data_IF_655615608782
#
_entry.id   IF_655615608782
#
_cell.length_a   1.000
_cell.length_b   1.000
_cell.length_c   1.000
_cell.angle_alpha   90.00
_cell.angle_beta   90.00
_cell.angle_gamma   90.00
#
_symmetry.space_group_name_H-M   'P 1'
#
loop_
_entity.id
_entity.type
_entity.pdbx_description
1 polymer ?
#
# COMPACT_ATOMS: atom_id res chain seq x y z
N UNK A 1 -4.71 -21.33 22.05
CA UNK A 1 -3.26 -21.33 22.62
C UNK A 1 -3.41 -19.86 21.53
N UNK A 2 -3.04 -19.00 22.34
CA UNK A 2 -1.94 -17.48 21.61
C UNK A 2 -1.02 -18.06 20.81
N UNK A 3 -1.07 -17.94 19.70
CA UNK A 3 0.35 -17.86 18.70
C UNK A 3 1.83 -16.88 19.25
N UNK A 4 2.88 -17.02 19.31
CA UNK A 4 3.59 -16.46 19.68
C UNK A 4 3.65 -15.13 18.60
N UNK A 5 4.03 -13.77 19.18
CA UNK A 5 4.14 -12.96 17.56
C UNK A 5 5.79 -13.20 17.23
N UNK A 6 5.66 -13.34 16.18
CA UNK A 6 7.05 -12.92 15.76
C UNK A 6 8.10 -12.01 16.31
N UNK A 7 9.24 -12.73 16.07
CA UNK A 7 10.17 -11.30 16.60
C UNK A 7 10.89 -10.57 15.30
N UNK A 8 10.88 -11.20 14.58
CA UNK A 8 11.34 -10.92 13.58
C UNK A 8 10.25 -11.48 12.25
N UNK A 9 10.03 -10.37 10.82
CA UNK A 9 9.43 -10.82 9.85
C UNK A 9 9.75 -10.24 8.38
N UNK A 10 9.90 -10.72 7.54
CA UNK A 10 9.75 -10.21 6.07
C UNK A 10 8.24 -9.78 5.56
N UNK A 11 8.25 -8.37 5.20
CA UNK A 11 7.70 -8.22 4.08
C UNK A 11 7.99 -7.77 2.68
N UNK A 12 6.64 -8.81 2.82
CA UNK A 12 6.70 -8.66 0.97
C UNK A 12 5.72 -8.19 -0.05
N UNK A 13 6.40 -7.10 -0.31
CA UNK A 13 5.10 -6.17 -1.98
C UNK A 13 5.45 -7.56 -2.59
N UNK A 14 4.31 -7.79 -3.45
CA UNK A 14 4.13 -8.82 -4.81
C UNK A 14 3.47 -7.80 -5.51
N UNK A 15 4.61 -6.83 -6.33
CA UNK A 15 3.85 -5.80 -7.56
C UNK A 15 4.06 -7.19 -8.74
N UNK A 16 3.21 -6.58 -9.65
CA UNK A 16 3.69 -7.08 -11.15
C UNK A 16 4.54 -6.86 -11.62
N UNK A 17 5.43 -5.95 -11.59
CA UNK A 17 6.83 -5.62 -12.06
C UNK A 17 8.37 -5.78 -10.94
N UNK A 18 7.75 -5.59 -9.72
CA UNK A 18 8.99 -5.61 -9.24
C UNK A 18 8.21 -6.35 -7.39
N UNK A 19 9.02 -7.28 -6.95
CA UNK A 19 9.10 -7.86 -5.37
C UNK A 19 9.92 -6.94 -4.61
N UNK A 20 9.34 -6.72 -3.65
CA UNK A 20 9.89 -5.71 -2.86
C UNK A 20 9.71 -6.22 -1.35
N UNK A 21 10.98 -6.33 -0.74
CA UNK A 21 11.39 -7.15 0.44
C UNK A 21 12.06 -6.16 1.76
N UNK A 22 11.42 -5.96 2.97
CA UNK A 22 11.78 -5.26 3.89
C UNK A 22 11.98 -6.35 5.33
N UNK A 23 13.08 -6.54 5.77
CA UNK A 23 13.27 -7.07 6.56
C UNK A 23 12.90 -6.21 8.12
N UNK A 24 11.85 -6.80 9.52
CA UNK A 24 12.30 -5.81 10.24
C UNK A 24 11.85 -6.84 11.34
N UNK A 25 12.57 -6.36 12.40
CA UNK A 25 12.67 -6.65 13.96
C UNK A 25 12.34 -5.99 14.47
N UNK A 26 11.64 -6.33 15.83
CA UNK A 26 11.18 -5.76 17.09
C UNK A 26 12.08 -6.21 18.49
N UNK A 27 12.76 -5.01 18.43
CA UNK A 27 13.61 -5.25 20.00
C UNK A 27 12.96 -5.08 20.79
N UNK A 28 13.74 -5.28 22.04
CA UNK A 28 13.28 -4.67 23.31
C UNK A 28 12.60 -3.22 23.80
N UNK A 29 11.55 -2.80 24.19
CA UNK A 29 10.90 -1.29 24.36
C UNK A 29 10.23 -1.03 22.98
N UNK A 30 9.85 -1.80 22.41
CA UNK A 30 9.16 -1.58 20.64
C UNK A 30 9.68 -0.60 20.25
N UNK A 31 11.18 -0.97 20.31
CA UNK A 31 12.06 -0.52 18.96
C UNK A 31 12.16 -1.02 17.95
N UNK A 32 11.73 -0.87 16.42
CA UNK A 32 11.75 -1.39 15.23
C UNK A 32 13.03 -1.55 14.33
N UNK A 33 13.66 -2.15 13.97
CA UNK A 33 15.24 -2.33 13.37
C UNK A 33 15.01 -2.79 11.99
N UNK A 34 15.36 -2.09 10.77
CA UNK A 34 15.42 -2.83 9.29
C UNK A 34 16.82 -3.57 9.44
N UNK A 35 16.57 -4.42 9.42
CA UNK A 35 18.02 -5.56 9.27
C UNK A 35 18.33 -5.79 7.91
N UNK A 36 17.51 -5.48 6.62
CA UNK A 36 17.94 -5.80 5.77
C UNK A 36 16.73 -5.26 4.72
N UNK A 37 16.94 -5.08 3.19
CA UNK A 37 15.66 -4.89 2.01
C UNK A 37 15.97 -5.26 0.30
N UNK A 38 15.15 -5.65 0.07
CA UNK A 38 15.71 -5.74 -1.31
C UNK A 38 14.56 -5.09 -2.47
N UNK A 39 14.94 -4.59 -3.64
CA UNK A 39 14.34 -4.56 -4.82
C UNK A 39 14.58 -5.38 -5.71
N UNK A 40 13.94 -6.08 -6.46
CA UNK A 40 13.73 -7.25 -7.46
C UNK A 40 13.00 -6.78 -8.33
N UNK A 41 13.45 -6.17 -9.80
CA UNK A 41 12.60 -6.23 -10.69
C UNK A 41 12.48 -7.62 -11.53
N UNK A 42 11.09 -8.23 -12.31
CA UNK A 42 10.87 -9.15 -12.61
C UNK A 42 10.80 -8.83 -14.06
N UNK A 43 11.51 -9.37 -15.24
CA UNK A 43 11.37 -9.45 -16.83
C UNK A 43 9.86 -9.40 -16.92
N UNK A 44 8.99 -10.19 -16.78
CA UNK A 44 7.72 -10.60 -16.93
C UNK A 44 7.31 -10.97 -15.43
N UNK A 45 5.41 -10.26 -15.45
CA UNK A 45 5.03 -10.70 -14.36
C UNK A 45 4.74 -12.08 -14.03
N UNK A 46 5.17 -13.32 -13.43
CA UNK A 46 4.59 -14.39 -12.89
C UNK A 46 3.10 -14.99 -12.70
N UNK A 47 2.95 -15.93 -13.32
CA UNK A 47 1.70 -16.00 -14.21
C UNK A 47 1.26 -17.84 -12.98
N UNK A 48 2.37 -18.32 -12.58
CA UNK A 48 2.56 -19.82 -12.72
C UNK A 48 3.21 -19.41 -10.85
N UNK A 49 2.41 -20.49 -9.77
CA UNK A 49 3.46 -20.82 -8.27
C UNK A 49 4.82 -20.95 -8.65
N UNK A 50 5.27 -21.75 -9.96
CA UNK A 50 6.44 -22.01 -10.50
C UNK A 50 7.46 -21.07 -10.53
N UNK A 51 6.90 -20.05 -11.30
CA UNK A 51 7.59 -18.81 -11.74
C UNK A 51 7.57 -18.00 -10.76
N UNK A 52 6.66 -17.53 -9.96
CA UNK A 52 6.71 -16.88 -8.49
C UNK A 52 7.39 -17.34 -7.29
N UNK A 53 7.61 -18.95 -7.29
CA UNK A 53 8.56 -19.31 -6.42
C UNK A 53 9.91 -19.13 -6.95
N UNK A 54 10.61 -19.14 -8.22
CA UNK A 54 11.79 -18.77 -8.43
C UNK A 54 11.98 -17.14 -8.69
N UNK A 55 11.25 -15.98 -8.48
CA UNK A 55 11.57 -14.70 -8.89
C UNK A 55 11.52 -14.67 -6.73
N UNK A 56 10.77 -15.40 -6.16
CA UNK A 56 10.89 -15.21 -4.48
C UNK A 56 12.47 -15.47 -4.44
N UNK A 57 12.77 -16.64 -4.83
CA UNK A 57 14.32 -17.51 -4.50
C UNK A 57 14.97 -16.17 -4.48
N UNK A 58 15.16 -15.39 -5.30
CA UNK A 58 15.71 -14.23 -5.70
C UNK A 58 15.42 -12.94 -5.12
N UNK A 59 14.38 -12.93 -4.46
CA UNK A 59 13.84 -11.57 -4.04
C UNK A 59 14.31 -11.57 -2.19
N UNK A 60 14.48 -13.06 -1.70
CA UNK A 60 14.47 -13.32 -0.74
C UNK A 60 16.28 -13.58 -0.31
N UNK A 61 16.35 -14.15 -1.53
CA UNK A 61 17.92 -14.87 -1.14
C UNK A 61 19.07 -14.16 -0.08
N UNK A 62 18.59 -12.77 -0.15
CA UNK A 62 19.71 -12.06 1.05
C UNK A 62 19.64 -11.03 2.01
N UNK A 63 17.80 -11.18 2.27
CA UNK A 63 16.86 -10.47 3.16
C UNK A 63 16.43 -11.08 4.37
N UNK A 64 16.35 -12.22 4.34
CA UNK A 64 16.23 -13.13 5.95
C UNK A 64 17.01 -14.12 6.51
N UNK A 65 18.25 -13.65 6.27
CA UNK A 65 18.98 -14.63 7.53
C UNK A 65 19.14 -14.66 8.67
N UNK A 66 17.68 -14.06 9.34
CA UNK A 66 16.68 -14.62 10.29
C UNK A 66 15.64 -13.96 10.74
N UNK A 67 14.51 -14.29 9.51
CA UNK A 67 13.48 -14.31 9.79
C UNK A 67 12.92 -14.94 8.76
N UNK A 68 12.15 -16.27 9.52
CA UNK A 68 11.69 -17.59 8.12
C UNK A 68 9.88 -17.02 7.78
N UNK A 69 9.44 -15.88 8.99
CA UNK A 69 8.01 -15.58 8.72
C UNK A 69 8.06 -14.71 7.68
N UNK A 70 6.85 -14.72 6.78
CA UNK A 70 6.41 -13.71 5.73
C UNK A 70 5.40 -12.61 5.76
N UNK A 71 5.19 -11.66 5.87
CA UNK A 71 3.84 -10.95 5.66
C UNK A 71 3.93 -10.71 4.25
N UNK A 72 2.84 -10.87 3.54
CA UNK A 72 2.49 -10.47 1.95
C UNK A 72 1.57 -9.60 1.77
N UNK A 73 2.33 -8.57 0.70
CA UNK A 73 1.00 -7.84 0.57
C UNK A 73 1.19 -7.96 -1.16
N UNK A 74 0.05 -7.56 -1.23
CA UNK A 74 -0.64 -8.50 -3.12
C UNK A 74 -1.30 -6.36 -3.53
N UNK A 75 -1.16 -6.33 -4.04
CA UNK A 75 -1.34 -5.13 -5.21
C UNK A 75 -2.36 -5.83 -6.54
N UNK A 76 -3.73 -5.79 -6.79
CA UNK A 76 -4.28 -6.45 -7.47
C UNK A 76 -5.49 -5.84 -8.12
N UNK A 77 -5.62 -5.31 -9.41
CA UNK A 77 -6.61 -4.95 -9.92
C UNK A 77 -8.29 -5.15 -9.67
N UNK A 78 -8.01 -6.69 -9.32
CA UNK A 78 -9.65 -7.45 -9.19
C UNK A 78 -9.21 -7.52 -7.70
N UNK A 79 -9.29 -7.12 -6.58
CA UNK A 79 -8.51 -6.96 -5.71
C UNK A 79 -10.30 -6.18 -4.99
N UNK A 80 -11.24 -6.80 -3.96
CA UNK A 80 -12.40 -5.94 -3.61
C UNK A 80 -11.73 -5.02 -2.40
N UNK A 81 -12.09 -3.93 -1.96
CA UNK A 81 -11.63 -3.33 -0.69
C UNK A 81 -13.50 -2.68 -0.96
N UNK A 82 -13.89 -2.57 0.28
CA UNK A 82 -15.11 -1.85 0.83
C UNK A 82 -15.46 -0.75 1.65
N UNK A 83 -15.55 0.03 1.66
CA UNK A 83 -16.15 0.40 3.19
C UNK A 83 -17.55 0.34 3.66
N UNK A 84 -18.01 -0.23 4.72
CA UNK A 84 -19.56 -0.45 4.99
C UNK A 84 -19.64 -0.17 6.35
N UNK A 85 -21.14 0.52 6.22
CA UNK A 85 -21.81 0.75 7.86
C UNK A 85 -22.69 -0.50 8.24
N UNK A 86 -22.37 -0.83 9.31
CA UNK A 86 -22.99 -2.12 9.44
C UNK A 86 -23.58 -1.87 11.43
N UNK A 87 -24.55 -2.64 11.80
CA UNK A 87 -24.76 -2.65 13.49
C UNK A 87 -23.31 -3.79 13.80
N UNK A 88 -22.65 -3.01 15.19
CA UNK A 88 -21.68 -3.49 15.71
C UNK A 88 -21.78 -4.96 16.07
N UNK A 89 -21.06 -5.97 15.09
CA UNK A 89 -20.93 -7.43 14.70
C UNK A 89 -20.27 -8.03 14.75
N UNK A 90 -19.39 -9.03 15.60
CA UNK A 90 -18.23 -9.89 15.35
C UNK A 90 -17.76 -9.87 14.09
N UNK A 91 -16.47 -9.83 13.92
CA UNK A 91 -15.99 -10.17 13.05
C UNK A 91 -16.18 -11.19 12.39
N UNK A 92 -16.27 -12.36 12.93
CA UNK A 92 -16.67 -13.51 12.20
C UNK A 92 -17.91 -13.99 11.93
N UNK A 93 -18.92 -13.53 12.44
CA UNK A 93 -20.41 -13.71 11.94
C UNK A 93 -20.61 -12.52 10.72
N UNK A 94 -20.19 -11.11 11.11
CA UNK A 94 -20.09 -10.48 9.89
C UNK A 94 -19.36 -10.90 8.53
N UNK A 95 -18.03 -11.34 8.69
CA UNK A 95 -17.67 -12.52 7.69
C UNK A 95 -18.25 -13.45 6.87
N UNK A 96 -18.90 -13.95 7.54
CA UNK A 96 -19.93 -15.47 7.17
C UNK A 96 -21.10 -14.54 6.62
N UNK A 97 -21.65 -14.12 7.21
CA UNK A 97 -22.88 -12.74 6.42
C UNK A 97 -22.37 -12.19 5.50
N UNK A 98 -21.15 -11.46 4.80
CA UNK A 98 -20.47 -11.39 3.62
C UNK A 98 -20.77 -12.52 2.73
N UNK A 99 -20.16 -13.54 3.03
CA UNK A 99 -19.94 -14.68 1.99
C UNK A 99 -21.22 -15.51 1.84
N UNK A 100 -22.20 -15.16 2.31
CA UNK A 100 -23.63 -15.60 2.15
C UNK A 100 -24.73 -14.65 1.08
N UNK A 101 -24.45 -13.02 1.90
CA UNK A 101 -24.99 -11.78 0.91
C UNK A 101 -24.17 -11.08 0.61
N UNK A 102 -23.46 -11.30 0.11
CA UNK A 102 -22.20 -10.25 -1.01
C UNK A 102 -22.63 -9.29 -1.59
N UNK A 103 -23.61 -10.03 -2.38
CA UNK A 103 -24.71 -9.46 -3.40
C UNK A 103 -24.97 -8.18 -2.89
N UNK A 104 -25.98 -8.47 -1.62
CA UNK A 104 -26.75 -7.06 -0.69
C UNK A 104 -26.05 -6.39 -0.28
N UNK A 105 -24.39 -6.88 0.90
CA UNK A 105 -24.28 -5.94 1.17
C UNK A 105 -22.68 -5.13 0.58
N UNK A 106 -22.10 -5.69 -0.61
CA UNK A 106 -21.27 -4.73 -1.22
C UNK A 106 -21.58 -5.15 -2.73
N UNK A 107 -22.99 -4.84 -3.32
CA UNK A 107 -23.01 -4.92 -4.48
C UNK A 107 -22.17 -6.02 -5.48
N UNK A 108 -21.45 -6.83 -5.25
CA UNK A 108 -20.87 -7.52 -5.59
C UNK A 108 -20.92 -9.42 -5.32
N UNK A 109 -21.09 -9.86 -6.25
CA UNK A 109 -20.77 -11.41 -6.28
C UNK A 109 -19.35 -11.30 -5.35
N UNK A 110 -19.30 -12.29 -4.32
CA UNK A 110 -17.97 -12.89 -3.74
C UNK A 110 -17.48 -14.66 -3.34
N UNK A 111 -18.08 -14.96 -4.30
CA UNK A 111 -18.00 -16.38 -3.92
C UNK A 111 -16.79 -17.15 -4.73
N UNK A 112 -15.89 -16.22 -5.14
CA UNK A 112 -14.47 -16.63 -5.97
C UNK A 112 -13.67 -16.16 -4.96
N UNK A 113 -14.02 -15.26 -3.46
CA UNK A 113 -13.00 -14.12 -2.93
C UNK A 113 -12.44 -14.92 -1.91
N UNK A 114 -11.29 -14.76 -1.18
CA UNK A 114 -10.92 -15.02 0.31
C UNK A 114 -11.33 -13.59 0.81
N UNK A 115 -11.96 -13.34 1.73
CA UNK A 115 -12.49 -12.41 2.66
C UNK A 115 -12.18 -12.16 3.38
N UNK A 116 -12.07 -11.09 4.30
CA UNK A 116 -11.86 -10.64 5.57
C UNK A 116 -12.20 -9.05 5.95
N UNK A 117 -12.86 -9.21 7.29
CA UNK A 117 -13.29 -7.47 7.73
C UNK A 117 -12.45 -6.93 9.04
N UNK A 118 -12.13 -5.99 9.13
CA UNK A 118 -11.70 -5.06 10.72
C UNK A 118 -12.74 -3.92 10.60
N UNK A 119 -13.28 -3.64 11.70
CA UNK A 119 -13.50 -2.20 12.55
C UNK A 119 -13.11 -1.39 12.18
N UNK A 120 -13.25 -0.29 11.28
CA UNK A 120 -12.36 0.96 11.15
C UNK A 120 -13.09 2.26 12.82
N UNK A 121 -11.67 2.65 13.29
CA UNK A 121 -11.93 3.69 14.33
C UNK A 121 -12.91 4.99 13.76
N UNK A 122 -13.82 5.13 14.43
CA UNK A 122 -14.89 6.47 14.07
C UNK A 122 -13.89 7.80 14.51
N UNK A 123 -13.53 8.65 13.77
CA UNK A 123 -13.21 10.00 13.92
C UNK A 123 -14.43 11.06 14.16
N UNK A 124 -15.52 10.91 13.85
CA UNK A 124 -16.68 11.26 14.01
C UNK A 124 -17.32 11.61 15.73
N UNK A 125 -17.75 12.37 15.91
CA UNK A 125 -18.76 11.76 17.57
C UNK A 125 -20.15 11.03 17.62
N UNK A 126 -20.09 9.92 18.20
CA UNK A 126 -21.19 9.22 17.59
C UNK A 126 -22.69 9.94 17.88
N UNK A 127 -23.40 10.07 16.90
CA UNK A 127 -24.71 10.97 16.75
C UNK A 127 -25.24 10.22 18.08
N UNK A 128 -26.30 11.25 18.55
CA UNK A 128 -26.83 10.82 20.13
C UNK A 128 -27.83 9.98 19.79
N UNK A 129 -27.76 9.16 20.08
CA UNK A 129 -28.34 7.72 19.88
C UNK A 129 -29.87 8.26 20.83
N UNK A 130 -30.66 8.44 19.72
CA UNK A 130 -32.36 7.93 20.33
C UNK A 130 -32.39 6.80 20.38
N UNK A 131 -33.25 7.30 21.75
CA UNK A 131 -33.67 6.38 22.76
C UNK A 131 -34.53 5.23 22.33
N UNK A 132 -33.69 4.24 22.47
CA UNK A 132 -34.27 2.74 21.79
C UNK A 132 -33.58 2.01 20.59
N UNK A 133 -32.57 2.70 20.10
CA UNK A 133 -31.54 1.96 19.12
C UNK A 133 -30.51 0.87 19.87
N UNK A 134 -30.95 -0.33 19.98
CA UNK A 134 -30.04 -1.45 20.70
C UNK A 134 -28.65 -1.58 20.22
N UNK A 135 -28.09 -1.25 18.77
CA UNK A 135 -26.97 -1.46 18.05
C UNK A 135 -26.53 -0.15 17.36
N UNK A 136 -24.88 0.44 17.77
CA UNK A 136 -24.92 1.40 17.15
C UNK A 136 -24.57 0.83 15.83
N UNK A 137 -24.57 1.43 14.74
CA UNK A 137 -23.69 1.19 13.56
C UNK A 137 -22.35 2.05 13.66
N UNK A 138 -21.27 0.83 13.23
CA UNK A 138 -19.68 1.35 12.72
C UNK A 138 -19.41 0.56 11.79
N UNK A 139 -18.55 1.29 11.39
CA UNK A 139 -17.42 1.39 9.99
C UNK A 139 -16.86 -0.46 10.05
N UNK A 140 -16.56 -0.45 8.87
CA UNK A 140 -15.94 -2.18 8.44
C UNK A 140 -15.22 -1.73 7.49
N UNK A 141 -13.97 -2.02 6.88
CA UNK A 141 -13.00 -2.45 5.97
C UNK A 141 -13.38 -3.68 5.66
N UNK A 142 -13.94 -3.98 4.75
CA UNK A 142 -14.22 -5.33 4.03
C UNK A 142 -12.96 -5.49 3.05
N UNK A 143 -11.97 -6.26 3.14
CA UNK A 143 -11.13 -6.56 2.17
C UNK A 143 -11.24 -8.33 1.74
N UNK A 144 -10.48 -8.22 0.52
CA UNK A 144 -10.83 -9.42 -0.74
C UNK A 144 -9.88 -9.47 -1.83
N UNK A 145 -9.41 -10.81 -1.51
CA UNK A 145 -8.30 -10.87 -2.66
C UNK A 145 -9.25 -12.62 -3.80
N UNK A 146 -9.28 -12.69 -4.82
CA UNK A 146 -9.48 -13.68 -5.76
C UNK A 146 -8.74 -14.94 -4.98
N UNK A 147 -9.79 -16.13 -5.05
CA UNK A 147 -8.76 -17.12 -4.57
C UNK A 147 -7.76 -18.16 -5.21
N UNK A 148 -7.84 -17.99 -6.44
CA UNK A 148 -6.92 -18.28 -7.58
C UNK A 148 -5.85 -17.45 -7.12
N UNK A 149 -5.57 -16.09 -7.16
CA UNK A 149 -4.20 -15.37 -6.25
C UNK A 149 -3.49 -16.12 -5.38
N UNK A 150 -4.58 -16.48 -4.03
CA UNK A 150 -4.62 -16.56 -2.99
C UNK A 150 -3.78 -17.81 -3.13
N UNK A 151 -3.92 -18.90 -3.79
CA UNK A 151 -3.65 -20.05 -4.30
C UNK A 151 -2.10 -20.22 -4.75
N UNK A 152 -2.31 -19.29 -5.45
CA UNK A 152 -1.11 -19.34 -6.38
C UNK A 152 0.40 -18.95 -5.21
N UNK A 153 -0.39 -17.93 -4.81
CA UNK A 153 0.70 -17.46 -3.54
C UNK A 153 0.99 -18.23 -2.83
N UNK A 154 0.64 -19.21 -2.36
CA UNK A 154 0.18 -20.37 -1.15
C UNK A 154 1.71 -21.36 -1.78
N UNK A 155 1.00 -21.83 -3.07
CA UNK A 155 1.80 -22.75 -3.73
C UNK A 155 3.13 -22.45 -4.27
N UNK A 156 3.13 -21.40 -4.57
CA UNK A 156 4.64 -20.27 -4.90
C UNK A 156 5.36 -20.92 -3.59
N UNK A 157 4.76 -20.17 -2.09
CA UNK A 157 5.53 -20.30 -0.36
C UNK A 157 5.89 -21.53 -0.56
N UNK A 158 5.06 -22.86 -0.51
CA UNK A 158 5.32 -24.23 -0.82
C UNK A 158 6.14 -24.65 -1.22
N UNK A 159 6.29 -24.39 -2.53
CA UNK A 159 7.98 -25.01 -3.31
C UNK A 159 8.86 -23.81 -3.18
N UNK A 160 8.70 -23.20 -2.35
CA UNK A 160 9.78 -21.95 -2.26
C UNK A 160 10.94 -22.63 -0.21
N UNK A 161 9.86 -23.13 0.45
CA UNK A 161 9.91 -23.72 1.61
C UNK A 161 11.06 -23.20 2.54
N UNK A 162 11.67 -22.28 2.14
CA UNK A 162 12.64 -21.08 3.06
C UNK A 162 11.39 -20.67 4.03
N UNK A 163 10.25 -19.98 3.82
CA UNK A 163 9.84 -19.18 4.78
C UNK A 163 8.27 -19.53 4.73
N UNK A 164 7.51 -18.84 6.02
CA UNK A 164 6.54 -19.78 5.87
C UNK A 164 5.42 -18.21 5.96
N UNK A 165 4.26 -18.23 5.19
CA UNK A 165 3.22 -17.22 5.40
C UNK A 165 2.57 -16.96 6.07
N UNK A 166 2.75 -15.47 7.01
CA UNK A 166 1.91 -15.22 8.58
C UNK A 166 0.38 -14.65 8.08
N UNK A 167 0.41 -13.86 7.00
CA UNK A 167 -0.32 -13.28 6.47
C UNK A 167 -0.43 -12.59 4.99
N UNK A 168 -1.44 -12.54 3.92
CA UNK A 168 -1.71 -12.03 3.13
C UNK A 168 -2.24 -10.38 3.30
N UNK A 169 -2.25 -9.85 2.76
CA UNK A 169 -3.02 -8.43 3.04
C UNK A 169 -3.18 -7.18 1.77
N UNK A 170 -4.01 -6.85 1.34
CA UNK A 170 -3.91 -5.68 0.31
C UNK A 170 -2.92 -4.66 0.87
N UNK A 171 -2.02 -3.96 -0.49
CA UNK A 171 -0.60 -3.82 -0.86
C UNK A 171 -1.33 -2.07 -0.30
N UNK A 172 -2.51 -0.97 -0.55
CA UNK A 172 -3.25 -0.29 -0.01
C UNK A 172 -3.76 -0.21 1.95
N UNK A 173 -3.69 -1.29 2.15
CA UNK A 173 -4.08 -1.24 3.76
C UNK A 173 -2.69 -1.56 4.17
N UNK A 174 -1.82 -2.23 3.66
CA UNK A 174 0.07 -2.30 4.06
C UNK A 174 0.48 -0.59 4.07
N UNK A 175 0.32 0.48 2.79
CA UNK A 175 0.37 1.79 2.79
C UNK A 175 -0.14 2.51 4.02
N UNK A 176 -1.20 2.16 4.20
CA UNK A 176 -1.45 2.92 5.68
C UNK A 176 -1.70 2.91 6.90
N UNK A 177 -1.13 1.21 7.05
CA UNK A 177 -0.33 0.78 8.20
C UNK A 177 1.36 0.97 8.20
N UNK A 178 1.67 1.55 7.05
CA UNK A 178 3.16 2.15 7.16
C UNK A 178 2.76 3.19 7.32
N UNK A 179 2.30 4.37 7.15
CA UNK A 179 2.04 5.36 7.40
C UNK A 179 1.54 5.82 8.82
N UNK A 180 0.79 4.96 9.62
CA UNK A 180 0.26 4.67 11.21
C UNK A 180 1.71 4.68 11.87
N UNK A 181 2.79 3.65 11.52
CA UNK A 181 3.91 3.10 11.76
C UNK A 181 4.86 4.36 12.34
N UNK A 182 5.04 4.90 11.01
CA UNK A 182 5.76 6.16 10.88
C UNK A 182 5.76 7.38 10.79
N UNK A 183 4.31 7.56 11.01
CA UNK A 183 3.48 9.33 10.72
C UNK A 183 2.73 9.39 12.42
N UNK A 184 2.70 8.45 13.15
CA UNK A 184 2.07 8.75 14.63
C UNK A 184 1.46 9.85 14.48
N UNK A 185 1.48 11.24 14.86
CA UNK A 185 1.23 12.33 15.55
C UNK A 185 0.28 12.56 14.02
N UNK A 186 0.56 13.22 12.93
CA UNK A 186 -0.17 13.13 11.80
C UNK A 186 -0.89 11.81 11.64
N UNK A 187 -1.21 10.81 11.71
CA UNK A 187 -2.01 10.00 11.41
C UNK A 187 -3.25 9.82 12.59
N UNK A 188 -2.81 9.89 13.70
CA UNK A 188 -3.13 10.29 15.08
C UNK A 188 -4.34 11.67 15.34
N UNK A 189 -3.91 12.64 14.27
CA UNK A 189 -4.61 13.81 14.96
C UNK A 189 -5.13 14.51 13.78
N UNK A 190 -4.50 14.37 12.64
CA UNK A 190 -4.87 15.03 11.04
C UNK A 190 -5.13 14.48 10.26
N UNK A 191 -6.01 15.30 9.31
CA UNK A 191 -6.29 14.84 8.07
C UNK A 191 -4.97 14.16 7.06
N UNK A 192 -5.23 13.02 6.23
CA UNK A 192 -3.96 12.86 5.26
C UNK A 192 -4.45 12.49 4.42
N UNK A 193 -3.90 12.41 2.99
CA UNK A 193 -3.75 11.90 1.87
C UNK A 193 -2.74 10.98 0.89
N UNK A 194 -2.98 9.79 1.12
CA UNK A 194 -1.69 9.08 0.44
C UNK A 194 -1.72 8.73 -0.49
N UNK A 195 -0.90 9.08 -1.17
CA UNK A 195 -0.69 8.15 -3.10
C UNK A 195 0.25 7.49 -2.91
N UNK A 196 0.12 5.98 -3.56
CA UNK A 196 1.10 4.98 -3.36
C UNK A 196 1.31 4.78 -5.17
N UNK A 197 2.28 5.17 -5.92
CA UNK A 197 2.78 5.29 -7.15
C UNK A 197 3.45 4.18 -7.63
N UNK A 198 2.46 3.41 -8.40
CA UNK A 198 3.51 2.07 -8.92
C UNK A 198 3.43 1.48 -10.38
N UNK A 199 4.01 0.47 -10.41
CA UNK A 199 4.32 0.70 -11.73
C UNK A 199 3.05 0.82 -13.11
N UNK A 200 2.31 -0.07 -12.79
CA UNK A 200 1.33 0.05 -13.60
C UNK A 200 -0.39 0.73 -12.69
N UNK A 201 -0.40 0.67 -11.68
CA UNK A 201 -1.36 0.78 -10.92
C UNK A 201 -1.28 1.95 -9.86
N UNK A 202 -1.72 2.81 -9.17
CA UNK A 202 -1.45 3.92 -8.10
C UNK A 202 -2.98 3.80 -7.32
N UNK A 203 -2.62 3.90 -6.14
CA UNK A 203 -3.54 3.89 -5.09
C UNK A 203 -3.38 4.99 -4.28
N UNK A 204 -4.61 5.69 -4.35
CA UNK A 204 -5.35 6.77 -3.31
C UNK A 204 -6.01 6.35 -2.03
N UNK A 205 -5.36 7.06 -0.88
CA UNK A 205 -6.27 6.54 0.16
C UNK A 205 -5.95 8.20 1.40
N UNK A 206 -7.26 8.47 2.04
CA UNK A 206 -7.36 9.35 2.80
C UNK A 206 -8.05 8.74 4.15
N UNK A 207 -7.19 9.20 4.90
CA UNK A 207 -7.48 9.33 6.18
C UNK A 207 -7.41 10.60 7.05
N UNK A 208 -8.54 9.97 8.40
CA UNK A 208 -7.89 11.31 9.20
C UNK A 208 -8.41 10.68 10.74
N UNK A 209 -7.33 10.97 11.91
CA UNK A 209 -7.70 10.95 12.92
C UNK A 209 -7.89 9.15 12.99
N UNK A 210 -7.30 8.52 12.65
CA UNK A 210 -6.92 7.32 12.76
C UNK A 210 -8.21 6.45 11.78
N UNK A 211 -9.23 7.02 11.32
CA UNK A 211 -10.06 6.45 10.94
C UNK A 211 -9.54 6.08 9.09
N UNK A 212 -9.77 5.58 8.48
CA UNK A 212 -9.60 5.20 6.80
C UNK A 212 -11.01 5.67 6.40
N UNK A 213 -10.88 6.64 5.32
CA UNK A 213 -12.49 7.12 5.00
C UNK A 213 -12.35 6.64 3.75
N UNK A 214 -10.77 6.49 2.36
CA UNK A 214 -11.40 6.16 1.00
C UNK A 214 -10.06 5.70 1.36
N UNK A 215 -10.41 4.50 0.11
CA UNK A 215 -9.56 3.56 -0.89
C UNK A 215 -10.12 3.96 -1.83
N UNK A 216 -9.56 4.16 -2.95
CA UNK A 216 -9.59 3.99 -4.55
C UNK A 216 -8.00 3.42 -5.36
N UNK A 217 -8.37 2.46 -5.98
CA UNK A 217 -7.30 1.99 -7.25
C UNK A 217 -7.69 2.73 -8.54
N UNK A 218 -6.75 3.60 -9.04
CA UNK A 218 -6.27 4.07 -9.69
C UNK A 218 -6.02 3.91 -11.08
N UNK A 219 -5.78 3.38 -12.73
CA UNK A 219 -4.88 2.55 -13.92
C UNK A 219 -4.55 3.72 -14.48
N UNK A 220 -3.41 3.87 -13.39
CA UNK A 220 -2.18 4.63 -14.10
C UNK A 220 -0.65 4.59 -13.07
N UNK A 221 0.49 4.26 -13.36
CA UNK A 221 1.64 4.19 -12.83
C UNK A 221 2.79 5.16 -13.57
N UNK A 222 4.14 4.86 -13.27
CA UNK A 222 5.14 5.19 -13.42
C UNK A 222 5.05 4.64 -15.13
N UNK A 223 5.10 3.49 -15.09
CA UNK A 223 5.11 2.79 -16.58
C UNK A 223 4.65 3.07 -17.48
N UNK A 224 2.90 3.78 -17.32
CA UNK A 224 2.57 4.77 -17.90
C UNK A 224 2.60 6.09 -18.60
N UNK A 225 3.45 6.33 -17.32
CA UNK A 225 4.45 7.63 -17.81
C UNK A 225 5.29 7.60 -18.56
N UNK A 226 6.35 6.53 -18.66
CA UNK A 226 7.26 6.33 -19.39
C UNK A 226 6.72 5.61 -20.63
N UNK A 227 5.94 4.95 -20.79
CA UNK A 227 5.73 4.89 -22.41
C UNK A 227 4.97 5.58 -23.14
N UNK A 228 4.28 6.72 -22.09
CA UNK A 228 3.89 8.03 -23.13
C UNK A 228 5.20 9.16 -23.25
N UNK A 229 5.57 8.93 -22.71
CA UNK A 229 7.15 10.19 -22.49
C UNK A 229 7.70 9.44 -23.79
N UNK A 230 7.89 8.08 -23.96
CA UNK A 230 9.02 7.75 -25.60
C UNK A 230 7.97 7.64 -26.49
N UNK A 231 6.56 7.56 -26.36
CA UNK A 231 6.01 7.96 -27.28
C UNK A 231 5.65 9.22 -28.11
N UNK A 232 5.81 10.23 -27.14
CA UNK A 232 6.52 11.58 -27.57
C UNK A 232 7.67 12.19 -27.53
N UNK A 233 8.85 11.93 -27.63
CA UNK A 233 9.90 12.49 -28.14
C UNK A 233 11.20 11.72 -27.62
N UNK A 234 10.83 10.84 -26.65
CA UNK A 234 12.16 10.08 -25.87
C UNK A 234 12.39 9.02 -26.32
N UNK A 235 13.60 8.79 -26.79
CA UNK A 235 14.09 7.78 -27.68
C UNK A 235 13.99 5.67 -27.10
N UNK A 236 14.11 6.23 -25.51
CA UNK A 236 14.18 5.23 -24.54
C UNK A 236 13.52 5.56 -23.46
N UNK A 237 12.96 4.55 -22.11
CA UNK A 237 12.67 4.90 -20.75
C UNK A 237 13.64 5.76 -20.34
N UNK A 238 14.95 5.13 -20.42
CA UNK A 238 16.07 5.71 -19.38
C UNK A 238 16.56 7.21 -19.91
N UNK A 239 16.52 7.93 -21.06
CA UNK A 239 16.49 8.97 -21.86
C UNK A 239 15.28 9.63 -21.12
N UNK A 240 14.22 9.12 -21.27
CA UNK A 240 12.60 9.81 -21.17
C UNK A 240 13.10 9.95 -19.50
N UNK A 241 13.28 9.36 -18.63
CA UNK A 241 13.78 9.68 -16.91
C UNK A 241 14.31 11.12 -16.50
N UNK A 242 15.43 10.67 -17.90
CA UNK A 242 16.90 11.54 -17.35
C UNK A 242 16.21 13.28 -17.76
N UNK A 243 15.79 13.52 -19.07
CA UNK A 243 15.28 14.22 -19.78
C UNK A 243 13.88 15.09 -18.94
N UNK A 244 13.16 14.03 -18.30
CA UNK A 244 12.25 14.56 -17.30
C UNK A 244 12.66 15.46 -15.87
N UNK A 245 13.56 14.12 -14.91
CA UNK A 245 14.59 15.09 -14.30
C UNK A 245 15.74 16.62 -14.50
N UNK A 246 16.11 16.30 -15.82
CA UNK A 246 16.95 17.51 -16.00
C UNK A 246 15.94 18.86 -16.76
N UNK A 247 14.37 18.83 -16.51
CA UNK A 247 13.88 19.33 -16.47
C UNK A 247 13.79 20.24 -18.09
N UNK A 248 13.45 19.41 -19.04
CA UNK A 248 13.45 19.42 -20.56
C UNK A 248 12.21 20.06 -20.84
N UNK A 249 11.97 21.26 -21.14
CA UNK A 249 10.51 21.85 -21.55
C UNK A 249 9.72 20.49 -22.06
N UNK A 250 9.78 19.92 -23.24
CA UNK A 250 9.08 19.59 -23.75
C UNK A 250 8.34 18.03 -22.99
N UNK A 251 9.74 17.78 -22.18
CA UNK A 251 9.39 16.12 -21.81
C UNK A 251 8.32 16.62 -20.08
N UNK A 252 8.72 17.74 -19.55
CA UNK A 252 7.95 18.23 -18.29
C UNK A 252 6.44 18.50 -18.80
N UNK A 253 6.15 18.78 -19.82
CA UNK A 253 4.61 19.05 -21.06
C UNK A 253 4.37 17.74 -20.77
N UNK A 254 4.81 16.98 -21.47
CA UNK A 254 4.15 15.67 -22.31
C UNK A 254 3.87 14.60 -20.39
N UNK A 255 4.79 15.19 -19.60
CA UNK A 255 4.67 14.40 -17.89
C UNK A 255 3.09 14.84 -17.38
N UNK A 256 3.29 16.39 -17.77
CA UNK A 256 1.54 16.87 -17.05
C UNK A 256 0.79 16.68 -18.10
N UNK A 257 0.70 15.93 -19.31
CA UNK A 257 -0.34 15.73 -20.10
C UNK A 257 -0.69 14.59 -19.29
N UNK A 258 0.52 13.74 -19.25
CA UNK A 258 0.12 12.33 -19.07
C UNK A 258 -0.23 11.58 -17.45
N UNK A 259 0.08 12.76 -16.74
CA UNK A 259 -0.10 12.85 -15.03
C UNK A 259 -1.72 13.58 -14.89
N UNK A 260 -2.43 14.12 -16.10
CA UNK A 260 -3.41 15.00 -16.00
C UNK A 260 -4.84 13.29 -15.77
N UNK A 261 -4.65 12.59 -15.82
CA UNK A 261 -5.97 11.68 -15.68
C UNK A 261 -6.07 11.04 -13.55
N UNK A 262 -4.26 10.64 -13.34
CA UNK A 262 -3.96 10.57 -12.34
C UNK A 262 -4.65 11.73 -11.01
N UNK A 263 -4.08 13.35 -11.61
CA UNK A 263 -4.37 14.08 -11.06
C UNK A 263 -5.50 14.96 -10.96
N UNK A 264 -6.52 14.24 -11.63
CA UNK A 264 -8.09 14.66 -11.38
C UNK A 264 -8.78 13.45 -10.34
N UNK A 265 -8.25 12.40 -10.69
CA UNK A 265 -8.44 11.38 -9.34
C UNK A 265 -8.42 11.33 -8.05
N UNK A 266 -6.86 12.10 -8.13
CA UNK A 266 -6.71 12.58 -6.43
C UNK A 266 -7.50 14.03 -6.17
N UNK A 267 -7.82 14.66 -6.59
CA UNK A 267 -8.33 16.11 -6.92
C UNK A 267 -9.87 15.83 -6.32
N UNK A 268 -10.40 15.02 -6.95
CA UNK A 268 -11.88 14.27 -6.87
C UNK A 268 -11.67 13.84 -5.76
N UNK A 269 -10.94 12.94 -5.09
CA UNK A 269 -10.54 12.51 -3.80
C UNK A 269 -10.63 13.17 -2.75
N UNK A 270 -9.87 14.48 -3.13
CA UNK A 270 -9.82 15.90 -2.22
C UNK A 270 -11.35 16.28 -1.86
N UNK A 271 -11.60 16.49 -2.79
CA UNK A 271 -13.19 17.30 -3.21
C UNK A 271 -14.11 16.41 -2.30
N UNK A 272 -14.13 15.31 -2.68
CA UNK A 272 -15.23 14.10 -2.14
C UNK A 272 -15.32 14.23 -0.11
N UNK A 273 -13.77 13.85 0.02
CA UNK A 273 -13.73 14.43 1.47
C UNK A 273 -13.89 15.39 1.74
N UNK A 274 -13.52 16.52 1.61
CA UNK A 274 -13.67 18.32 2.05
C UNK A 274 -15.37 18.68 2.06
N UNK A 275 -15.99 18.19 1.23
CA UNK A 275 -17.37 18.07 0.54
C UNK A 275 -18.19 17.11 2.07
N UNK A 276 -17.64 16.21 2.93
CA UNK A 276 -18.38 15.61 4.02
C UNK A 276 -18.14 15.71 5.08
N UNK A 277 -16.28 16.25 5.18
CA UNK A 277 -15.61 16.67 6.97
C UNK A 277 -15.54 18.42 6.83
N UNK A 278 -15.23 18.78 8.02
CA UNK A 278 -15.00 20.03 8.58
C UNK A 278 -13.31 19.86 8.35
N UNK A 279 -12.39 18.90 7.85
CA UNK A 279 -11.18 18.94 8.02
C UNK A 279 -10.62 18.93 6.49
N UNK A 280 -9.74 19.86 6.55
CA UNK A 280 -8.51 20.06 4.76
C UNK A 280 -7.42 19.07 4.90
N UNK A 281 -7.37 18.59 3.71
CA UNK A 281 -6.34 18.08 3.03
C UNK A 281 -5.05 19.04 2.89
N UNK A 282 -4.14 19.03 3.66
CA UNK A 282 -3.06 20.14 3.72
C UNK A 282 -1.71 19.55 2.32
N UNK A 283 -1.47 18.40 2.61
CA UNK A 283 -0.29 17.71 2.62
C UNK A 283 -0.56 15.96 1.59
N UNK A 284 -0.26 16.16 0.41
CA UNK A 284 -0.10 14.99 -0.09
C UNK A 284 1.40 14.31 0.20
N UNK A 285 1.15 12.86 0.97
CA UNK A 285 1.98 11.95 1.09
C UNK A 285 2.23 10.96 -0.27
N UNK A 286 4.01 11.03 -0.92
CA UNK A 286 3.74 10.37 -2.26
C UNK A 286 4.45 8.99 -1.65
N UNK A 287 4.41 7.50 -1.94
CA UNK A 287 5.09 6.72 -1.90
C UNK A 287 5.01 5.54 -3.44
N UNK A 288 5.29 4.85 -3.72
CA UNK A 288 6.04 3.61 -4.67
C UNK A 288 6.96 4.00 -5.56
N UNK A 289 7.35 3.14 -6.36
CA UNK A 289 8.24 3.55 -7.42
C UNK A 289 8.37 4.61 -7.98
N UNK A 290 7.09 5.09 -8.45
CA UNK A 290 6.87 6.54 -9.19
C UNK A 290 7.21 8.45 -8.14
N UNK A 291 7.54 7.72 -6.54
CA UNK A 291 8.06 8.83 -6.09
C UNK A 291 9.58 9.09 -5.90
N UNK A 292 10.07 8.08 -6.37
CA UNK A 292 11.51 8.36 -6.95
C UNK A 292 11.85 9.51 -8.16
N UNK A 293 10.55 10.08 -8.41
CA UNK A 293 10.44 10.69 -9.79
C UNK A 293 10.64 11.92 -9.48
N UNK A 294 11.41 13.09 -8.85
CA UNK A 294 11.33 14.12 -7.87
C UNK A 294 10.62 15.36 -8.46
N UNK A 295 10.49 15.32 -10.25
CA UNK A 295 10.04 16.27 -11.18
C UNK A 295 8.17 15.56 -11.27
N UNK A 296 8.19 14.36 -10.67
CA UNK A 296 6.53 13.97 -10.70
C UNK A 296 5.87 14.60 -9.27
N UNK A 297 6.61 15.08 -8.58
CA UNK A 297 5.92 15.47 -7.24
C UNK A 297 5.57 16.95 -7.10
N UNK A 298 6.89 17.79 -7.95
CA UNK A 298 6.61 19.14 -7.98
C UNK A 298 5.51 18.75 -9.38
N UNK A 299 5.29 18.13 -9.96
CA UNK A 299 4.12 18.37 -11.30
C UNK A 299 2.94 18.20 -10.25
N UNK A 300 2.75 17.12 -9.42
CA UNK A 300 1.78 16.97 -8.91
C UNK A 300 1.09 18.20 -7.82
N UNK A 301 2.35 18.69 -7.27
CA UNK A 301 1.81 19.74 -6.02
C UNK A 301 1.51 21.28 -6.82
N UNK A 302 1.80 21.22 -8.04
CA UNK A 302 1.45 22.49 -9.32
C UNK A 302 0.18 22.71 -9.31
N UNK A 303 -0.06 20.88 -9.91
CA UNK A 303 -1.78 20.98 -10.09
C UNK A 303 -2.52 20.67 -9.49
N UNK A 304 -2.31 20.21 -8.01
CA UNK A 304 -3.00 19.98 -6.73
C UNK A 304 -2.93 20.97 -6.20
N UNK A 305 -2.08 22.37 -5.86
CA UNK A 305 -2.16 23.47 -5.41
C UNK A 305 -1.94 22.82 -4.34
N UNK A 306 -1.20 21.62 -3.72
CA UNK A 306 -1.62 20.94 -2.40
C UNK A 306 0.05 20.38 -1.92
N UNK A 307 1.19 20.58 -1.54
CA UNK A 307 2.15 20.31 -1.03
C UNK A 307 2.13 18.41 -1.72
N UNK A 308 3.05 18.30 -2.48
CA UNK A 308 3.23 16.88 -2.56
C UNK A 308 4.66 16.44 -2.06
N UNK A 309 5.03 15.63 -1.19
CA UNK A 309 6.21 14.81 -0.47
C UNK A 309 6.44 13.24 -0.54
N UNK A 310 7.00 13.14 -0.83
CA UNK A 310 7.91 11.82 -0.47
C UNK A 310 8.27 11.43 0.91
N UNK A 311 7.39 10.15 1.08
CA UNK A 311 7.68 10.07 3.05
C UNK A 311 8.53 8.61 3.36
N UNK A 312 9.16 8.59 4.21
CA UNK A 312 9.51 7.85 4.46
C UNK A 312 9.38 6.78 5.73
N UNK A 313 8.66 5.50 5.10
CA UNK A 313 8.54 4.57 6.24
C UNK A 313 8.94 3.90 7.15
N UNK A 314 10.36 4.41 7.60
CA UNK A 314 11.39 3.80 8.43
C UNK A 314 11.68 5.14 9.32
N UNK A 315 11.02 6.15 9.57
CA UNK A 315 11.37 7.42 10.10
C UNK A 315 11.41 7.03 11.31
N UNK A 316 10.55 6.36 11.85
CA UNK A 316 10.48 5.93 13.43
C UNK A 316 11.79 4.53 13.87
N UNK A 317 11.95 3.86 12.49
CA UNK A 317 13.22 2.42 12.74
C UNK A 317 14.82 2.50 12.78
N UNK A 318 15.35 2.15 13.77
CA UNK A 318 16.89 1.88 13.73
C UNK A 318 16.94 1.30 12.70
N UNK A 319 18.25 2.01 11.37
CA UNK A 319 18.56 0.93 10.82
C UNK A 319 19.58 0.40 10.40
N UNK A 320 19.53 -0.75 11.08
CA UNK A 320 21.08 -1.37 11.22
C UNK A 320 21.53 -2.34 9.57
N UNK A 321 22.04 -1.35 8.88
CA UNK A 321 22.60 -1.91 7.58
C UNK A 321 24.18 -1.23 7.75
N UNK A 322 24.76 -2.08 6.27
CA UNK A 322 26.47 -1.66 6.23
C UNK A 322 26.08 -0.21 5.43
N UNK A 323 27.20 0.79 5.27
CA UNK A 323 27.15 2.26 4.80
C UNK A 323 26.18 2.31 3.29
N UNK A 324 27.08 1.71 2.33
CA UNK A 324 26.76 1.76 1.10
C UNK A 324 25.13 0.86 0.89
N UNK A 325 24.68 0.30 1.30
CA UNK A 325 23.08 -0.45 1.63
C UNK A 325 22.23 1.00 2.29
N UNK A 326 22.36 2.06 2.89
CA UNK A 326 22.45 2.83 3.82
C UNK A 326 21.84 4.04 3.02
N UNK A 327 23.12 4.33 2.16
CA UNK A 327 23.01 5.41 0.86
C UNK A 327 22.24 4.49 0.21
N UNK A 328 22.12 3.66 -0.47
CA UNK A 328 21.07 3.12 -1.09
C UNK A 328 19.31 3.16 -0.62
N UNK A 329 19.70 2.64 0.60
CA UNK A 329 18.32 3.12 0.97
C UNK A 329 17.38 4.65 1.12
N UNK A 330 18.62 5.16 0.91
CA UNK A 330 18.19 6.86 1.27
C UNK A 330 17.56 6.87 -0.16
N UNK A 331 17.50 6.62 -1.55
CA UNK A 331 16.73 6.06 -2.54
C UNK A 331 15.63 5.33 -2.69
N UNK A 332 15.99 3.79 -2.24
CA UNK A 332 14.72 3.09 -2.20
C UNK A 332 13.60 3.24 -1.41
N UNK A 333 13.86 4.38 -0.05
CA UNK A 333 12.92 4.04 0.49
C UNK A 333 11.12 4.34 0.25
N UNK A 334 10.93 5.04 -0.52
CA UNK A 334 10.00 5.82 -1.31
C UNK A 334 9.06 4.26 -1.86
N UNK A 335 9.54 3.56 -2.21
CA UNK A 335 9.08 2.30 -2.96
C UNK A 335 9.16 0.69 -1.91
N UNK A 336 9.22 1.00 -0.64
CA UNK A 336 9.62 0.04 0.30
C UNK A 336 7.88 -0.07 1.17
N UNK A 337 7.65 1.14 1.51
CA UNK A 337 6.29 1.65 2.31
C UNK A 337 5.27 0.33 2.22
N UNK A 338 4.68 -0.14 1.05
CA UNK A 338 3.79 -1.86 1.26
C UNK A 338 4.76 -2.51 1.90
N UNK A 339 5.98 -2.74 1.92
CA UNK A 339 6.69 -4.01 2.31
C UNK A 339 6.74 -3.87 3.57
N UNK A 340 6.93 -2.39 3.94
CA UNK A 340 7.11 -2.16 5.69
C UNK A 340 5.96 -1.73 6.42
N UNK A 341 5.08 -1.85 5.86
CA UNK A 341 3.78 -1.85 6.86
C UNK A 341 3.51 -3.34 6.74
N UNK A 342 3.38 -4.35 5.73
CA UNK A 342 3.24 -5.58 5.71
C UNK A 342 3.72 -6.43 6.81
N UNK A 343 5.23 -5.93 7.08
CA UNK A 343 6.09 -6.51 8.19
C UNK A 343 5.67 -5.74 9.58
N UNK A 344 4.89 -4.31 9.65
CA UNK A 344 4.85 -3.50 11.03
C UNK A 344 3.94 -4.63 11.46
N UNK A 345 2.87 -4.51 10.46
CA UNK A 345 1.61 -5.20 11.00
C UNK A 345 1.72 -5.88 11.35
N UNK A 346 2.60 -7.39 11.20
CA UNK A 346 2.86 -8.67 11.93
C UNK A 346 3.28 -8.94 12.82
N UNK A 347 4.30 -7.39 13.10
CA UNK A 347 4.91 -7.53 14.59
C UNK A 347 3.93 -6.64 15.42
N UNK A 348 2.97 -6.18 15.15
CA UNK A 348 2.02 -6.10 15.96
C UNK A 348 1.26 -6.61 17.02
N UNK A 349 0.85 -7.54 16.42
CA UNK A 349 -0.40 -8.55 16.54
C UNK A 349 0.18 -9.73 17.02
#
# INVERSE_FOLDING_TARGET
MRKKLPNAVIGVDLGRHSIKTVALQRRSGSRFVVSNYAVHVMETAPQTAEQLSAELKIALKDVGANAKTCAIAVSSSDSLIRIIEQPNTPREILRDAIRLNGLSLLNQDVKEFVLDCEQIPNSLPAPPLASGTANPHVKYLVAGLPRSRVQLIDQAFQQYRRASIHNIQLASVCTFNAFEFSHRDTFANEAFLLVDIGHHNSTVTVGVKKELVIVRAIDYGAGTLREFLVSNGASNPNEAFHLLESGDEVTVDNARLSLAALTREIASSIGFFEGRREENITRVYVSGGGARLKPLLSILSEELHIPCEAWNPFSTCEVALPAGRKEALAEDFVSLSVACGAAAEALRK
#
